data_IF_720327304233
#
_entry.id   IF_720327304233
#
_cell.length_a   1.000
_cell.length_b   1.000
_cell.length_c   1.000
_cell.angle_alpha   90.00
_cell.angle_beta   90.00
_cell.angle_gamma   90.00
#
_symmetry.space_group_name_H-M   'P 1'
#
loop_
_entity.id
_entity.type
_entity.pdbx_description
1 polymer ?
#
# COMPACT_ATOMS: atom_id res chain seq x y z
N UNK A 1 4.82 -14.26 -19.02
CA UNK A 1 3.85 -13.56 -18.22
C UNK A 1 4.36 -13.89 -16.86
N UNK A 2 3.87 -12.55 -16.82
CA UNK A 2 4.66 -12.17 -14.78
C UNK A 2 4.01 -12.51 -13.79
N UNK A 3 2.77 -13.43 -13.98
CA UNK A 3 1.81 -13.17 -12.95
C UNK A 3 1.22 -12.19 -12.05
N UNK A 4 1.29 -11.17 -12.46
CA UNK A 4 1.22 -10.00 -12.04
C UNK A 4 -0.41 -9.21 -12.78
N UNK A 5 -1.43 -8.56 -11.45
CA UNK A 5 -2.55 -8.04 -12.22
C UNK A 5 -2.76 -6.43 -11.95
N UNK A 6 -2.85 -5.65 -12.49
CA UNK A 6 -2.44 -4.16 -11.98
C UNK A 6 -4.28 -3.29 -12.33
N UNK A 7 -4.23 -3.14 -11.00
CA UNK A 7 -5.65 -2.37 -10.87
C UNK A 7 -5.31 -1.20 -10.28
N UNK A 8 -6.33 0.00 -10.92
CA UNK A 8 -6.24 1.32 -10.04
C UNK A 8 -7.24 1.15 -8.77
N UNK A 9 -7.28 1.70 -7.47
CA UNK A 9 -8.15 1.70 -7.16
C UNK A 9 -9.01 3.04 -6.69
N UNK A 10 -10.03 2.75 -6.45
CA UNK A 10 -10.69 4.48 -6.31
C UNK A 10 -12.25 4.26 -5.68
N UNK A 11 -12.42 5.50 -4.59
CA UNK A 11 -13.29 5.86 -4.16
C UNK A 11 -14.21 6.47 -5.16
N UNK A 12 -15.83 7.55 -4.48
CA UNK A 12 -16.56 8.34 -4.91
C UNK A 12 -16.12 9.81 -4.93
N UNK A 13 -15.99 10.70 -5.60
CA UNK A 13 -15.84 12.00 -5.88
C UNK A 13 -17.48 12.73 -5.60
N UNK A 14 -18.13 13.94 -5.03
CA UNK A 14 -18.51 14.52 -5.00
C UNK A 14 -18.99 15.32 -6.76
N UNK A 15 -18.03 15.60 -7.17
CA UNK A 15 -17.58 16.34 -8.60
C UNK A 15 -18.27 14.98 -9.43
N UNK A 16 -19.35 15.58 -9.76
CA UNK A 16 -20.21 14.99 -10.97
C UNK A 16 -19.31 15.02 -12.69
N UNK A 17 -18.41 15.97 -12.71
CA UNK A 17 -17.83 15.79 -13.88
C UNK A 17 -16.15 15.08 -13.63
N UNK A 18 -15.78 14.89 -12.85
CA UNK A 18 -15.05 13.66 -12.35
C UNK A 18 -15.46 12.55 -12.29
N UNK A 19 -16.69 11.84 -12.03
CA UNK A 19 -17.57 10.91 -11.82
C UNK A 19 -17.85 10.77 -13.57
N UNK A 20 -18.14 11.33 -14.16
CA UNK A 20 -18.49 11.27 -15.63
C UNK A 20 -17.05 10.78 -16.75
N UNK A 21 -16.25 11.59 -15.63
CA UNK A 21 -14.68 10.88 -16.62
C UNK A 21 -14.20 9.87 -16.42
N UNK A 22 -14.45 9.24 -15.10
CA UNK A 22 -13.97 8.23 -14.34
C UNK A 22 -15.19 6.87 -15.57
N UNK A 23 -16.10 7.16 -15.35
CA UNK A 23 -17.01 5.77 -15.87
C UNK A 23 -16.65 5.98 -17.45
N UNK A 24 -16.16 6.94 -18.08
CA UNK A 24 -15.43 6.34 -19.24
C UNK A 24 -14.24 5.75 -19.15
N UNK A 25 -13.54 6.22 -18.47
CA UNK A 25 -11.72 5.16 -18.71
C UNK A 25 -12.00 4.31 -18.04
N UNK A 26 -13.39 3.76 -16.85
CA UNK A 26 -13.53 2.34 -16.38
C UNK A 26 -14.41 1.72 -18.05
N UNK A 27 -15.19 2.11 -19.02
CA UNK A 27 -15.37 1.82 -20.08
C UNK A 27 -14.38 1.63 -20.91
N UNK A 28 -13.11 2.70 -21.01
CA UNK A 28 -12.50 2.18 -22.47
C UNK A 28 -11.22 1.09 -22.06
N UNK A 29 -10.93 0.94 -20.44
CA UNK A 29 -9.58 0.49 -19.71
C UNK A 29 -9.92 -1.05 -19.18
N UNK A 30 -11.11 -0.61 -18.34
CA UNK A 30 -11.60 -2.06 -17.23
C UNK A 30 -10.11 -2.51 -16.35
N UNK A 31 -9.60 -1.45 -16.08
CA UNK A 31 -8.28 -1.52 -15.17
C UNK A 31 -9.06 -0.77 -13.75
N UNK A 32 -10.01 -0.85 -13.19
CA UNK A 32 -10.71 -0.20 -12.40
C UNK A 32 -11.13 -1.44 -11.06
N UNK A 33 -10.77 -0.86 -9.83
CA UNK A 33 -11.47 -1.86 -8.88
C UNK A 33 -12.26 0.24 -8.07
N UNK A 34 -13.73 -0.05 -8.37
CA UNK A 34 -14.35 1.11 -7.43
C UNK A 34 -14.90 0.62 -6.44
N UNK A 35 -14.31 1.59 -5.29
CA UNK A 35 -14.76 1.26 -3.85
C UNK A 35 -15.92 2.46 -3.55
N UNK A 36 -16.75 1.38 -2.62
CA UNK A 36 -18.06 2.28 -1.78
C UNK A 36 -17.49 2.92 -0.84
N UNK A 37 -17.02 4.61 -1.43
CA UNK A 37 -16.45 5.01 0.23
C UNK A 37 -15.58 6.43 -0.98
N UNK A 38 -16.11 7.84 0.01
CA UNK A 38 -15.72 8.98 -0.50
C UNK A 38 -14.35 9.07 -1.07
N UNK A 39 -13.96 9.62 -2.37
CA UNK A 39 -12.68 9.87 -1.81
C UNK A 39 -11.68 11.53 -1.09
N UNK A 40 -11.07 11.03 -0.16
CA UNK A 40 -10.54 11.82 0.94
C UNK A 40 -9.36 11.57 1.20
N UNK A 41 -8.15 12.47 1.42
CA UNK A 41 -6.46 12.32 1.55
C UNK A 41 -6.67 11.50 3.36
N UNK A 42 -7.45 12.27 4.27
CA UNK A 42 -7.65 11.56 5.80
C UNK A 42 -8.61 10.43 5.90
N UNK A 43 -9.25 9.65 4.59
CA UNK A 43 -9.78 8.46 5.11
C UNK A 43 -8.86 7.28 3.95
N UNK A 44 -7.93 7.52 3.66
CA UNK A 44 -6.27 6.99 2.85
C UNK A 44 -6.61 5.11 3.61
N UNK A 45 -6.47 5.21 5.02
CA UNK A 45 -6.50 3.89 5.72
C UNK A 45 -7.51 3.35 5.36
N UNK A 46 -8.77 3.62 5.48
CA UNK A 46 -10.11 3.26 5.00
C UNK A 46 -10.27 2.64 3.79
N UNK A 47 -9.54 2.95 2.77
CA UNK A 47 -9.30 3.39 1.72
C UNK A 47 -8.74 1.95 1.01
N UNK A 48 -7.78 1.61 2.17
CA UNK A 48 -6.50 0.61 2.11
C UNK A 48 -6.79 -0.79 2.74
N UNK A 49 -7.81 -0.21 3.52
CA UNK A 49 -8.44 -1.55 4.08
C UNK A 49 -9.29 -1.98 3.24
N UNK A 50 -10.59 -0.82 2.47
CA UNK A 50 -11.62 -1.26 1.34
C UNK A 50 -10.61 -2.44 0.03
N UNK A 51 -9.54 -1.70 -0.35
CA UNK A 51 -8.71 -2.02 -0.96
C UNK A 51 -8.57 -3.69 -1.02
N UNK A 52 -7.88 -3.92 0.02
CA UNK A 52 -7.61 -5.31 0.48
C UNK A 52 -8.82 -5.99 0.73
N UNK A 53 -9.90 -5.75 0.93
CA UNK A 53 -11.06 -6.92 1.34
C UNK A 53 -11.53 -6.93 -0.60
N UNK A 54 -11.54 -5.73 -1.04
CA UNK A 54 -11.82 -5.84 -2.86
C UNK A 54 -11.08 -6.69 -3.57
N UNK A 55 -10.00 -6.64 -3.58
CA UNK A 55 -8.62 -7.09 -3.91
C UNK A 55 -8.76 -9.27 -3.94
N UNK A 56 -9.15 -9.23 -2.26
CA UNK A 56 -9.03 -10.69 -2.23
C UNK A 56 -10.41 -10.93 -2.41
N UNK A 57 -12.10 -10.69 -2.77
CA UNK A 57 -12.75 -11.11 -3.18
C UNK A 57 -13.04 -11.63 -4.68
N UNK A 58 -12.11 -10.27 -5.06
CA UNK A 58 -11.95 -10.50 -6.65
C UNK A 58 -10.98 -11.40 -7.43
N UNK A 59 -9.79 -11.38 -6.62
CA UNK A 59 -8.34 -12.20 -7.30
C UNK A 59 -7.71 -13.15 -6.34
N UNK A 60 -7.66 -14.66 -7.21
CA UNK A 60 -6.66 -15.30 -6.25
C UNK A 60 -5.55 -15.06 -6.65
N UNK A 61 -4.48 -14.75 -5.28
CA UNK A 61 -3.42 -14.39 -5.49
C UNK A 61 -2.61 -14.51 -3.78
N UNK A 62 -1.07 -14.83 -4.23
CA UNK A 62 -0.07 -15.48 -3.49
C UNK A 62 -0.33 -13.77 -2.47
N UNK A 63 -0.22 -12.76 -2.91
CA UNK A 63 0.49 -11.65 -2.86
C UNK A 63 -0.51 -10.55 -2.76
N UNK A 64 -1.05 -9.58 -2.55
CA UNK A 64 -1.86 -8.08 -2.69
C UNK A 64 -0.56 -6.82 -2.29
N UNK A 65 -0.99 -5.88 -3.54
CA UNK A 65 0.21 -5.37 -3.55
C UNK A 65 -0.47 -3.86 -3.25
N UNK A 66 -0.24 -3.00 -2.15
CA UNK A 66 -0.62 -1.71 -2.06
C UNK A 66 0.84 -1.03 -2.99
N UNK A 67 0.72 -0.22 -3.73
CA UNK A 67 1.82 0.86 -4.36
C UNK A 67 0.68 2.22 -4.72
N UNK A 68 1.57 3.71 -4.18
CA UNK A 68 0.97 5.16 -4.79
C UNK A 68 1.53 4.87 -6.24
N UNK A 69 0.31 5.71 -7.17
CA UNK A 69 0.48 6.02 -8.71
C UNK A 69 1.70 7.02 -8.63
N UNK A 70 2.37 7.21 -7.81
CA UNK A 70 3.52 8.59 -7.99
C UNK A 70 4.86 7.92 -7.79
N UNK A 71 4.89 6.75 -8.17
CA UNK A 71 6.25 5.92 -7.97
C UNK A 71 6.71 5.50 -9.43
N UNK A 72 8.27 5.42 -9.40
CA UNK A 72 8.88 4.17 -10.69
C UNK A 72 8.89 2.91 -9.87
N UNK A 73 7.54 1.51 -10.47
CA UNK A 73 7.73 0.20 -10.32
C UNK A 73 8.39 -0.50 -11.61
N UNK A 74 9.37 -1.35 -11.29
CA UNK A 74 9.84 -2.44 -12.30
C UNK A 74 8.64 -3.80 -11.61
N UNK A 75 7.96 -4.20 -12.44
CA UNK A 75 7.34 -5.49 -12.63
C UNK A 75 7.59 -6.81 -12.68
N UNK A 76 8.55 -6.66 -13.21
CA UNK A 76 9.56 -7.67 -13.46
C UNK A 76 10.47 -8.39 -12.35
N UNK A 77 10.53 -7.48 -11.71
CA UNK A 77 11.54 -7.43 -10.09
C UNK A 77 10.51 -7.52 -9.26
N UNK A 78 9.06 -7.03 -8.91
CA UNK A 78 8.65 -7.59 -8.11
C UNK A 78 8.11 -8.61 -7.95
N UNK A 79 7.51 -9.37 -9.21
CA UNK A 79 7.34 -10.67 -9.87
C UNK A 79 8.98 -11.45 -9.09
N UNK A 80 9.87 -11.03 -9.19
CA UNK A 80 11.00 -12.47 -8.45
C UNK A 80 10.90 -12.26 -6.67
N UNK A 81 10.52 -10.89 -6.55
CA UNK A 81 10.47 -10.76 -5.14
C UNK A 81 9.75 -11.27 -4.29
N UNK A 82 8.34 -11.52 -4.97
CA UNK A 82 6.89 -12.34 -4.67
C UNK A 82 7.30 -13.73 -4.53
N UNK A 83 7.74 -14.13 -5.95
CA UNK A 83 8.16 -16.02 -5.85
C UNK A 83 9.23 -16.42 -5.38
N UNK A 84 9.71 -15.55 -4.53
CA UNK A 84 10.87 -16.21 -3.29
C UNK A 84 10.10 -16.86 -2.19
N UNK A 85 10.54 -18.09 -2.12
CA UNK A 85 9.92 -18.96 -0.95
C UNK A 85 10.68 -18.58 0.62
N UNK A 86 9.31 -18.33 1.60
CA UNK A 86 9.54 -18.25 2.69
C UNK A 86 8.85 -18.93 3.60
N UNK A 87 9.39 -19.44 4.63
CA UNK A 87 8.74 -20.21 5.57
C UNK A 87 7.89 -19.72 6.22
N UNK A 88 7.32 -18.52 6.20
CA UNK A 88 6.31 -18.29 7.02
C UNK A 88 4.63 -17.45 6.45
N UNK A 89 4.19 -17.93 6.24
CA UNK A 89 2.95 -17.95 5.54
C UNK A 89 2.14 -16.58 5.60
N UNK A 90 2.58 -15.84 6.48
CA UNK A 90 2.00 -14.79 6.85
C UNK A 90 3.19 -13.44 7.37
N UNK A 91 3.59 -13.07 5.61
CA UNK A 91 4.32 -12.24 5.61
C UNK A 91 3.74 -10.73 5.46
N UNK A 92 4.40 -9.73 5.75
CA UNK A 92 4.33 -8.19 5.54
C UNK A 92 5.73 -7.82 4.74
N UNK A 93 5.69 -7.69 3.60
CA UNK A 93 7.25 -7.01 3.04
C UNK A 93 6.86 -5.97 2.22
N UNK A 94 8.12 -4.75 2.98
CA UNK A 94 8.50 -3.79 2.54
C UNK A 94 9.30 -2.87 3.15
N UNK A 95 9.95 -1.47 1.95
CA UNK A 95 10.99 -1.08 3.06
C UNK A 95 10.76 -0.68 4.53
N UNK A 96 11.35 -1.27 5.24
CA UNK A 96 10.92 -1.36 6.98
C UNK A 96 11.43 -0.12 7.35
N UNK A 97 10.58 1.05 8.20
CA UNK A 97 11.32 1.98 8.70
C UNK A 97 10.70 2.36 10.33
N UNK A 98 11.27 2.73 10.71
CA UNK A 98 10.68 3.57 12.08
C UNK A 98 10.99 5.32 11.95
N UNK A 99 10.00 5.83 12.43
CA UNK A 99 10.35 7.54 12.70
C UNK A 99 9.55 8.51 13.73
N UNK A 100 9.65 9.38 14.42
CA UNK A 100 8.93 10.16 14.87
C UNK A 100 7.49 9.88 14.74
N UNK A 101 6.96 10.03 16.06
CA UNK A 101 5.21 10.39 16.13
C UNK A 101 5.09 11.98 15.74
N UNK A 102 4.46 11.96 14.81
CA UNK A 102 4.32 13.93 14.39
C UNK A 102 3.05 13.68 15.69
N UNK A 103 3.45 15.01 16.76
CA UNK A 103 2.41 15.54 17.94
C UNK A 103 2.03 17.31 17.49
N UNK A 104 2.86 17.86 16.94
CA UNK A 104 2.03 19.27 16.12
C UNK A 104 1.59 19.06 15.44
N UNK A 105 0.19 19.70 15.11
CA UNK A 105 -1.05 19.54 14.44
C UNK A 105 -1.02 20.44 13.71
N UNK A 106 -0.14 21.06 13.60
CA UNK A 106 0.32 21.59 11.71
C UNK A 106 1.35 21.11 11.42
N UNK A 107 1.63 19.97 11.16
CA UNK A 107 2.31 18.70 10.41
C UNK A 107 1.10 17.95 9.92
N UNK A 108 1.58 18.04 8.74
CA UNK A 108 0.54 16.88 7.34
C UNK A 108 0.41 15.73 8.00
N UNK A 109 0.99 14.92 8.93
CA UNK A 109 0.74 13.86 9.37
C UNK A 109 0.72 13.85 11.09
N UNK A 110 0.26 14.95 11.40
CA UNK A 110 -0.05 14.99 12.67
C UNK A 110 -1.10 13.82 13.15
N UNK A 111 -0.64 13.09 14.40
CA UNK A 111 -1.38 11.92 14.76
C UNK A 111 -1.86 12.47 16.35
N UNK A 112 -3.19 13.14 15.86
CA UNK A 112 -4.11 13.21 17.09
C UNK A 112 -4.57 12.56 18.63
N UNK A 113 -4.16 11.21 18.27
CA UNK A 113 -4.17 9.70 19.31
C UNK A 113 -2.50 9.57 19.80
N UNK A 114 -1.94 10.61 19.81
CA UNK A 114 -0.10 10.77 19.80
C UNK A 114 0.31 10.24 21.66
N UNK A 115 -0.71 10.29 22.54
CA UNK A 115 -0.72 10.21 23.49
C UNK A 115 -0.73 8.46 23.94
N UNK A 116 -1.26 7.89 23.07
CA UNK A 116 -1.31 6.55 22.84
C UNK A 116 0.01 5.82 22.61
N UNK A 117 0.91 6.80 21.75
CA UNK A 117 2.65 6.43 21.01
C UNK A 117 3.87 6.72 22.53
N UNK A 118 4.63 6.16 21.82
CA UNK A 118 5.94 6.67 22.34
C UNK A 118 6.44 7.72 21.44
N UNK A 119 7.55 8.62 21.49
CA UNK A 119 8.01 9.41 20.74
C UNK A 119 8.29 8.79 19.54
N UNK A 120 8.36 7.48 19.13
CA UNK A 120 8.22 6.74 17.93
C UNK A 120 7.56 5.70 17.50
N UNK A 121 6.81 5.71 16.32
CA UNK A 121 6.14 4.63 15.72
C UNK A 121 7.21 3.35 15.69
N UNK A 122 6.41 2.14 16.16
CA UNK A 122 6.67 0.98 15.57
C UNK A 122 6.98 0.53 14.52
N UNK A 123 8.03 -0.29 14.29
CA UNK A 123 9.12 -1.10 12.52
C UNK A 123 7.72 -1.34 12.06
N UNK A 124 7.28 -0.12 10.31
CA UNK A 124 6.49 -0.58 9.19
C UNK A 124 6.86 -0.37 7.75
N UNK A 125 6.56 -0.54 7.25
CA UNK A 125 6.54 -0.50 5.65
C UNK A 125 6.47 1.02 5.62
N UNK A 126 7.45 1.34 4.92
CA UNK A 126 7.37 2.75 3.96
C UNK A 126 6.22 2.92 3.16
N UNK A 127 5.15 4.17 2.91
CA UNK A 127 3.92 3.65 2.26
C UNK A 127 3.70 3.90 1.27
N UNK A 128 4.68 4.01 -0.09
CA UNK A 128 5.04 4.27 -1.52
C UNK A 128 4.89 2.89 -1.65
N UNK A 129 5.16 1.55 -1.33
CA UNK A 129 4.84 0.54 -1.33
C UNK A 129 4.91 -0.46 -0.63
N UNK A 130 3.98 -1.32 -0.39
CA UNK A 130 4.40 -2.90 0.30
C UNK A 130 3.42 -3.80 0.18
N UNK A 131 3.78 -4.87 0.23
CA UNK A 131 3.06 -6.61 0.24
C UNK A 131 2.52 -7.17 1.30
N UNK A 132 1.37 -7.63 1.49
CA UNK A 132 0.58 -8.34 2.07
C UNK A 132 0.46 -9.55 1.62
N UNK A 133 0.56 -11.16 2.17
CA UNK A 133 0.40 -12.02 1.79
C UNK A 133 -1.12 -12.31 1.55
N UNK A 134 -1.32 -13.74 1.39
CA UNK A 134 -2.84 -13.69 1.19
C UNK A 134 -3.19 -14.47 2.38
N UNK A 135 -2.72 -14.82 3.26
CA UNK A 135 -3.47 -15.09 4.66
C UNK A 135 -3.47 -14.04 5.77
N UNK A 136 -2.71 -13.36 5.48
CA UNK A 136 -2.62 -11.71 6.15
C UNK A 136 -3.90 -10.84 5.51
N UNK A 137 -4.15 -10.90 4.45
CA UNK A 137 -5.19 -10.21 4.00
C UNK A 137 -6.66 -10.89 4.30
N UNK A 138 -6.34 -12.23 4.02
CA UNK A 138 -7.51 -13.24 4.84
C UNK A 138 -7.96 -12.78 6.18
N UNK A 139 -7.11 -12.29 7.28
CA UNK A 139 -7.04 -12.15 8.64
C UNK A 139 -7.78 -10.75 8.68
N UNK A 140 -7.07 -9.55 7.50
CA UNK A 140 -7.76 -8.48 7.74
C UNK A 140 -9.36 -8.57 7.00
N UNK A 141 -9.74 -9.46 6.46
CA UNK A 141 -11.28 -9.38 5.89
C UNK A 141 -12.09 -10.06 7.10
N UNK A 142 -11.42 -10.89 7.41
CA UNK A 142 -12.17 -11.77 8.85
C UNK A 142 -12.45 -10.77 10.05
N UNK A 143 -11.55 -9.46 10.04
CA UNK A 143 -11.84 -8.77 11.26
C UNK A 143 -13.13 -8.30 10.99
N UNK A 144 -13.94 -7.81 12.43
CA UNK A 144 -14.76 -6.82 12.55
C UNK A 144 -14.11 -5.96 12.56
N UNK A 145 -15.45 -4.80 12.41
CA UNK A 145 -15.47 -3.38 12.22
C UNK A 145 -14.99 -2.69 13.28
N UNK A 146 -13.75 -1.94 13.45
CA UNK A 146 -13.26 -1.36 15.09
C UNK A 146 -12.67 -2.14 15.63
N UNK A 147 -12.11 -3.73 15.02
CA UNK A 147 -11.42 -3.95 15.89
C UNK A 147 -10.02 -3.89 16.05
N UNK A 148 -9.55 -3.22 15.25
CA UNK A 148 -8.50 -2.93 15.18
C UNK A 148 -8.46 -0.61 15.12
N UNK A 149 -7.59 -0.42 15.73
CA UNK A 149 -7.42 1.33 15.76
C UNK A 149 -6.90 1.84 14.09
N UNK A 150 -7.32 3.04 13.78
CA UNK A 150 -7.59 3.68 12.75
C UNK A 150 -5.78 4.86 13.61
N UNK A 151 -5.02 5.06 12.79
CA UNK A 151 -3.94 6.07 12.39
C UNK A 151 -4.69 6.98 11.71
N UNK A 152 -4.42 8.46 11.77
CA UNK A 152 -3.92 9.73 10.76
C UNK A 152 -3.55 9.02 9.16
N UNK A 153 -2.22 8.41 9.77
CA UNK A 153 -1.43 7.74 8.35
C UNK A 153 -1.63 6.51 8.69
N UNK A 154 -1.57 6.06 6.70
CA UNK A 154 -2.09 5.00 6.08
C UNK A 154 -1.02 3.70 7.35
N UNK A 155 0.22 4.49 6.64
CA UNK A 155 1.49 3.13 6.80
C UNK A 155 1.39 2.75 7.64
N UNK A 156 1.52 3.48 8.89
CA UNK A 156 1.36 3.56 10.38
C UNK A 156 0.32 2.65 10.48
N UNK A 157 -0.78 2.73 10.12
CA UNK A 157 -2.23 1.92 10.37
C UNK A 157 -1.95 0.82 9.91
N UNK A 158 -1.30 0.33 8.89
CA UNK A 158 -1.11 -0.99 8.59
C UNK A 158 -0.35 -1.52 9.31
N UNK A 159 1.06 -0.90 9.32
CA UNK A 159 1.79 -1.18 10.27
C UNK A 159 1.69 -1.79 11.79
N UNK A 160 0.40 -1.32 12.31
CA UNK A 160 -0.02 -1.71 13.90
C UNK A 160 -0.73 -2.25 13.37
N UNK A 161 -1.45 -3.03 12.39
CA UNK A 161 -2.23 -3.98 12.29
C UNK A 161 -1.00 -5.31 12.42
N UNK A 162 -0.19 -5.34 11.47
CA UNK A 162 1.05 -6.10 11.50
C UNK A 162 1.49 -6.80 12.44
N UNK A 163 1.66 -5.84 13.37
CA UNK A 163 2.18 -5.79 14.51
C UNK A 163 1.17 -6.44 15.67
N UNK A 164 -0.19 -6.14 15.48
CA UNK A 164 -0.81 -6.37 16.41
C UNK A 164 -1.52 -8.09 16.22
N UNK A 165 -1.12 -8.55 14.75
CA UNK A 165 -1.19 -10.08 14.14
C UNK A 165 0.08 -11.08 14.27
N UNK A 166 1.04 -10.27 14.60
CA UNK A 166 1.96 -11.07 14.57
C UNK A 166 2.70 -11.47 13.45
N UNK A 167 2.64 -11.01 11.91
CA UNK A 167 2.98 -11.30 11.40
C UNK A 167 4.62 -10.66 10.80
N UNK A 168 5.16 -11.45 9.91
CA UNK A 168 6.73 -11.41 9.73
C UNK A 168 6.73 -10.29 9.08
N UNK A 169 8.05 -9.36 9.42
CA UNK A 169 7.86 -8.46 8.64
C UNK A 169 9.34 -8.72 8.12
N UNK A 170 9.42 -8.37 6.31
CA UNK A 170 10.54 -8.48 5.76
C UNK A 170 10.79 -7.48 5.12
N UNK A 171 12.08 -6.91 5.33
CA UNK A 171 12.36 -5.44 4.98
C UNK A 171 13.01 -5.96 3.48
N UNK A 172 12.83 -5.19 3.25
CA UNK A 172 13.02 -5.09 1.42
C UNK A 172 13.41 -3.85 1.08
N UNK A 173 14.67 -3.48 0.59
CA UNK A 173 15.70 -1.51 0.60
C UNK A 173 15.20 -1.58 -0.88
N UNK A 174 15.17 -2.67 -1.82
CA UNK A 174 14.90 -2.33 -3.19
C UNK A 174 13.01 -1.52 -3.32
N UNK A 175 12.26 -1.61 -2.21
CA UNK A 175 11.25 -0.87 -2.79
C UNK A 175 11.22 0.12 -2.44
N UNK A 176 12.40 1.03 -1.86
CA UNK A 176 12.40 2.52 -1.23
C UNK A 176 13.63 3.14 -2.00
N UNK A 177 14.54 2.74 -2.77
CA UNK A 177 15.92 3.41 -3.11
C UNK A 177 14.80 4.64 -3.54
N UNK A 178 16.21 5.89 -3.04
CA UNK A 178 16.16 7.17 -3.84
C UNK A 178 17.01 7.19 -5.01
N UNK A 179 17.72 6.56 -5.85
CA UNK A 179 18.08 6.24 -7.23
C UNK A 179 17.74 4.98 -7.98
N UNK A 180 17.51 5.45 -9.35
CA UNK A 180 17.17 4.07 -10.12
C UNK A 180 18.42 3.09 -10.15
N UNK A 181 18.54 2.41 -9.74
CA UNK A 181 19.58 1.35 -9.70
C UNK A 181 19.44 -0.15 -10.52
N UNK A 182 20.30 -0.88 -10.61
CA UNK A 182 20.22 -2.56 -11.18
C UNK A 182 19.28 -3.64 -10.18
N UNK A 183 19.77 -2.92 -9.09
CA UNK A 183 18.51 -3.78 -7.98
C UNK A 183 17.54 -3.12 -7.68
N UNK A 184 17.06 -2.03 -7.42
CA UNK A 184 15.37 -1.45 -7.34
C UNK A 184 14.19 -1.99 -8.06
N UNK A 185 13.56 -2.14 -7.09
CA UNK A 185 12.05 -2.66 -7.10
C UNK A 185 11.24 -1.28 -7.62
N UNK A 186 11.08 -0.29 -6.61
CA UNK A 186 10.27 0.48 -6.42
C UNK A 186 11.24 1.90 -6.34
N UNK A 187 10.94 3.06 -6.88
CA UNK A 187 11.56 4.29 -6.39
C UNK A 187 10.84 5.29 -6.01
N UNK A 188 10.77 5.92 -4.85
CA UNK A 188 10.22 7.29 -4.24
C UNK A 188 10.93 8.76 -4.85
N UNK A 189 10.31 9.59 -5.49
CA UNK A 189 10.21 10.86 -6.19
C UNK A 189 10.52 10.82 -7.52
N UNK A 190 9.91 10.17 -8.56
CA UNK A 190 9.95 9.97 -9.82
C UNK A 190 11.30 10.57 -10.60
N UNK A 191 12.26 10.10 -9.99
CA UNK A 191 13.61 10.30 -10.88
C UNK A 191 13.41 10.00 -12.73
N UNK A 192 14.32 10.44 -13.14
CA UNK A 192 14.90 10.11 -14.70
C UNK A 192 14.87 8.40 -14.91
N UNK A 193 13.90 7.66 -14.39
CA UNK A 193 14.32 6.27 -14.52
C UNK A 193 13.85 5.82 -15.93
N UNK A 194 12.80 6.53 -16.33
CA UNK A 194 12.52 6.66 -17.71
C UNK A 194 14.01 7.40 -18.94
N UNK A 195 14.97 6.75 -19.19
CA UNK A 195 16.21 7.14 -20.15
C UNK A 195 17.00 6.43 -20.55
N UNK A 196 17.03 5.06 -19.55
CA UNK A 196 18.80 4.49 -19.76
C UNK A 196 18.58 2.98 -20.46
N UNK A 197 17.37 2.12 -21.00
CA UNK A 197 17.47 0.69 -21.53
C UNK A 197 17.34 1.01 -22.76
N UNK A 198 16.92 2.25 -23.42
CA UNK A 198 17.00 1.81 -25.16
C UNK A 198 18.48 2.49 -25.69
N UNK A 199 19.19 1.43 -25.59
CA UNK A 199 20.57 1.47 -26.62
C UNK A 199 20.75 0.05 -26.74
#
# INVERSE_FOLDING_TARGET
ATGLAFRFVIGKSNDKSKMAALEREVEEYDDFVLLDLEEEYSRLPYKTLAFFKAAYALFDSDFYVKADDDIYLRPDRLSLLLAKERTHTQTYIGCMKKGPVFTDPKLKWYEPQSFLLGSGYFLHAYGPIYALSADVVASLVALRNNSFRMFNNEDVTIGSWMLAMNVNHENTHALCEPECTASSIAVWDIPKCSGHFLN
#
